data_IF_649631101372
#
_entry.id   IF_649631101372
#
_cell.length_a   1.000
_cell.length_b   1.000
_cell.length_c   1.000
_cell.angle_alpha   90.00
_cell.angle_beta   90.00
_cell.angle_gamma   90.00
#
_symmetry.space_group_name_H-M   'P 1'
#
loop_
_entity.id
_entity.type
_entity.pdbx_description
1 polymer ?
#
# COMPACT_ATOMS: atom_id res chain seq x y z
N UNK A 1 -56.99 7.41 -35.88
CA UNK A 1 -56.62 7.04 -33.98
C UNK A 1 -56.39 7.98 -33.41
N UNK A 2 -57.06 8.48 -32.19
CA UNK A 2 -56.83 9.52 -31.68
C UNK A 2 -56.24 10.74 -31.35
N UNK A 3 -56.08 12.33 -30.51
CA UNK A 3 -57.51 12.19 -29.66
C UNK A 3 -57.07 13.74 -29.27
N UNK A 4 -57.91 14.91 -28.59
CA UNK A 4 -58.34 16.45 -28.91
C UNK A 4 -57.31 17.04 -27.28
N UNK A 5 -57.18 17.59 -27.38
CA UNK A 5 -57.30 19.78 -26.96
C UNK A 5 -56.30 19.17 -25.74
N UNK A 6 -55.03 20.32 -25.26
CA UNK A 6 -55.37 21.70 -24.16
C UNK A 6 -54.90 21.64 -23.13
N UNK A 7 -54.35 22.43 -22.94
CA UNK A 7 -54.56 23.48 -21.44
C UNK A 7 -53.01 23.97 -20.81
N UNK A 8 -52.95 25.08 -21.18
CA UNK A 8 -51.61 25.82 -20.71
C UNK A 8 -51.48 26.10 -18.97
N UNK A 9 -50.57 26.42 -18.32
CA UNK A 9 -50.79 27.24 -16.99
C UNK A 9 -49.10 27.58 -17.01
N UNK A 10 -48.94 28.58 -17.02
CA UNK A 10 -47.43 29.95 -16.55
C UNK A 10 -47.01 29.69 -15.28
N UNK A 11 -46.41 29.27 -14.57
CA UNK A 11 -45.63 29.64 -13.17
C UNK A 11 -43.75 29.69 -13.31
N UNK A 12 -43.47 30.67 -13.29
CA UNK A 12 -41.82 30.70 -13.10
C UNK A 12 -42.23 32.09 -11.37
N UNK A 13 -41.31 30.94 -10.38
CA UNK A 13 -40.40 32.06 -10.02
C UNK A 13 -38.99 31.81 -9.67
N UNK A 14 -37.81 32.54 -9.55
CA UNK A 14 -37.01 33.01 -9.06
C UNK A 14 -36.08 32.17 -8.27
N UNK A 15 -35.05 32.62 -8.23
CA UNK A 15 -33.73 32.52 -7.28
C UNK A 15 -33.94 32.31 -6.19
N UNK A 16 -33.29 31.34 -4.89
CA UNK A 16 -32.61 32.12 -3.80
C UNK A 16 -31.37 30.97 -3.75
N UNK A 17 -30.06 31.06 -3.75
CA UNK A 17 -29.20 30.63 -3.16
C UNK A 17 -29.12 29.93 -1.80
N UNK A 18 -28.79 29.24 -1.27
CA UNK A 18 -28.07 28.22 -0.05
C UNK A 18 -26.79 27.86 -0.12
N UNK A 19 -26.27 28.40 0.09
CA UNK A 19 -24.69 27.34 0.37
C UNK A 19 -25.33 26.26 1.49
N UNK A 20 -24.77 25.03 0.68
CA UNK A 20 -24.60 24.24 1.47
C UNK A 20 -23.07 23.87 2.25
N UNK A 21 -22.73 24.17 3.56
CA UNK A 21 -21.70 24.35 4.07
C UNK A 21 -21.95 22.69 4.96
N UNK A 22 -21.27 21.66 3.97
CA UNK A 22 -21.63 20.38 4.28
C UNK A 22 -20.38 20.18 5.13
N UNK A 23 -20.00 20.37 6.41
CA UNK A 23 -19.43 19.97 7.52
C UNK A 23 -20.16 18.39 7.77
N UNK A 24 -18.96 17.53 7.09
CA UNK A 24 -19.05 15.88 6.83
C UNK A 24 -18.08 15.72 7.84
N UNK A 25 -18.55 15.30 9.37
CA UNK A 25 -17.70 14.86 10.51
C UNK A 25 -16.79 14.03 10.07
N UNK A 26 -15.51 14.21 10.47
CA UNK A 26 -14.62 13.11 10.82
C UNK A 26 -14.93 12.07 11.66
N UNK A 27 -14.75 10.61 11.85
CA UNK A 27 -14.95 9.57 12.27
C UNK A 27 -15.92 8.66 11.80
N UNK A 28 -16.18 7.51 11.88
CA UNK A 28 -15.67 6.64 12.67
C UNK A 28 -14.84 5.09 11.52
N UNK A 29 -13.42 4.48 11.84
CA UNK A 29 -13.68 3.23 11.89
C UNK A 29 -12.75 2.10 11.32
N UNK A 30 -11.56 2.09 12.74
CA UNK A 30 -10.39 1.02 12.60
C UNK A 30 -9.36 1.52 12.89
N UNK A 31 -8.72 2.58 13.18
CA UNK A 31 -7.08 3.53 13.56
C UNK A 31 -7.16 4.20 14.62
N UNK A 32 -8.09 4.14 15.83
CA UNK A 32 -8.16 4.68 16.93
C UNK A 32 -7.90 3.43 18.23
N UNK A 33 -7.10 2.58 17.99
CA UNK A 33 -6.28 1.86 18.93
C UNK A 33 -4.84 1.54 18.90
N UNK A 34 -4.13 2.91 18.93
CA UNK A 34 -2.86 3.18 19.74
C UNK A 34 -2.29 4.43 19.57
N UNK A 35 -3.26 5.20 20.98
CA UNK A 35 -2.30 6.20 21.73
C UNK A 35 -0.79 6.38 21.96
N UNK A 36 -0.15 5.69 21.54
CA UNK A 36 0.64 5.41 21.94
C UNK A 36 2.04 5.06 21.17
N UNK A 37 1.94 5.35 19.97
CA UNK A 37 2.95 5.23 19.25
C UNK A 37 3.05 6.83 18.36
N UNK A 38 4.31 7.17 18.46
CA UNK A 38 4.56 8.51 17.83
C UNK A 38 5.04 8.62 16.42
N UNK A 39 4.74 9.46 15.59
CA UNK A 39 5.02 9.51 14.17
C UNK A 39 6.10 10.28 14.55
N UNK A 40 7.18 9.67 13.18
CA UNK A 40 8.56 10.77 13.44
C UNK A 40 8.60 10.92 11.86
N UNK A 41 8.18 10.57 10.88
CA UNK A 41 8.28 10.89 9.59
C UNK A 41 7.29 10.02 8.56
N UNK A 42 6.70 10.41 7.56
CA UNK A 42 6.02 9.78 6.88
C UNK A 42 6.30 10.08 5.39
N UNK A 43 6.44 8.93 4.28
CA UNK A 43 6.57 9.10 2.98
C UNK A 43 5.07 8.13 2.32
N UNK A 44 4.62 9.28 1.30
CA UNK A 44 3.41 8.53 0.70
C UNK A 44 4.16 8.66 -0.84
N UNK A 45 3.82 7.70 -1.53
CA UNK A 45 4.19 6.88 -2.95
C UNK A 45 2.97 6.32 -3.93
N UNK A 46 3.24 7.38 -4.75
CA UNK A 46 1.62 6.36 -6.08
C UNK A 46 2.20 5.88 -6.65
N UNK A 47 1.80 4.65 -6.58
CA UNK A 47 2.44 3.89 -8.33
C UNK A 47 1.59 3.10 -8.35
N UNK A 48 0.94 3.57 -9.69
CA UNK A 48 -0.46 2.93 -10.64
C UNK A 48 -1.45 3.50 -10.19
N UNK A 49 -2.49 2.87 -9.56
CA UNK A 49 -3.85 3.20 -8.72
C UNK A 49 -3.60 2.55 -7.62
N UNK A 50 -2.37 2.76 -7.38
CA UNK A 50 -2.21 2.07 -5.68
C UNK A 50 -1.31 3.26 -4.70
N UNK A 51 -2.30 3.60 -3.67
CA UNK A 51 -1.14 4.83 -2.86
C UNK A 51 -0.48 3.77 -1.78
N UNK A 52 0.79 4.00 -1.55
CA UNK A 52 1.76 3.44 0.17
C UNK A 52 1.89 4.90 0.63
N UNK A 53 2.02 4.22 1.95
CA UNK A 53 2.45 5.24 3.35
C UNK A 53 3.04 4.70 3.74
N UNK A 54 4.53 4.91 3.87
CA UNK A 54 5.69 4.52 4.60
C UNK A 54 6.27 5.61 6.00
N UNK A 55 5.54 4.95 7.05
CA UNK A 55 5.69 5.81 8.14
C UNK A 55 7.16 5.07 9.53
N UNK A 56 7.76 6.23 9.90
CA UNK A 56 8.10 5.68 10.68
C UNK A 56 7.44 6.16 12.07
N UNK A 57 7.50 5.08 12.79
CA UNK A 57 6.67 5.18 14.13
C UNK A 57 8.01 4.85 15.45
N UNK A 58 7.15 5.34 16.58
CA UNK A 58 8.55 4.92 17.72
C UNK A 58 7.10 4.63 19.11
N UNK A 59 7.58 3.37 19.71
CA UNK A 59 7.06 3.33 21.11
C UNK A 59 7.88 2.70 22.05
N UNK A 60 7.51 2.40 22.89
CA UNK A 60 7.88 1.80 24.10
C UNK A 60 8.94 0.38 23.88
N UNK A 61 9.11 0.00 22.99
CA UNK A 61 9.78 -0.92 22.57
C UNK A 61 10.41 -0.85 21.09
N UNK A 62 11.03 0.55 21.09
CA UNK A 62 11.50 1.57 20.21
C UNK A 62 11.20 1.61 18.73
N UNK A 63 12.04 2.17 17.92
CA UNK A 63 11.28 2.43 16.48
C UNK A 63 11.07 1.45 15.21
N UNK A 64 10.24 1.80 14.57
CA UNK A 64 9.67 0.67 13.29
C UNK A 64 8.82 1.27 12.27
N UNK A 65 9.27 0.48 11.18
CA UNK A 65 8.41 1.40 10.04
C UNK A 65 7.30 0.67 9.56
N UNK A 66 5.64 1.30 9.62
CA UNK A 66 4.40 0.57 9.36
C UNK A 66 4.44 1.24 7.25
N UNK A 67 4.25 0.10 6.78
CA UNK A 67 4.20 0.15 5.32
C UNK A 67 2.52 0.14 5.34
N UNK A 68 1.59 1.40 4.86
CA UNK A 68 0.60 0.76 4.53
C UNK A 68 0.20 0.80 2.94
N UNK A 69 -0.85 0.28 2.53
CA UNK A 69 -1.52 0.03 0.71
C UNK A 69 -2.50 0.36 1.00
N UNK A 70 -2.79 1.35 0.09
CA UNK A 70 -4.24 1.39 -0.32
C UNK A 70 -4.55 1.26 -1.82
N UNK A 71 -5.27 -0.22 -2.04
CA UNK A 71 -5.43 -0.34 -3.14
C UNK A 71 -6.42 0.33 -3.85
N UNK A 72 -6.67 0.21 -5.51
CA UNK A 72 -7.66 0.82 -6.66
C UNK A 72 -8.85 0.67 -6.05
N UNK A 73 -9.10 -0.33 -5.54
CA UNK A 73 -10.57 -0.44 -4.55
C UNK A 73 -10.93 0.45 -3.14
N UNK A 74 -9.65 0.54 -3.14
CA UNK A 74 -10.08 1.26 -1.45
C UNK A 74 -9.72 0.67 -0.41
N UNK A 75 -9.17 -0.75 -0.90
CA UNK A 75 -8.76 -1.68 0.37
C UNK A 75 -7.38 -1.13 1.02
N UNK A 76 -7.49 -1.57 1.93
CA UNK A 76 -6.52 -1.11 3.15
C UNK A 76 -5.53 -2.30 3.38
N UNK A 77 -4.43 -2.27 3.29
CA UNK A 77 -3.85 -3.18 4.19
C UNK A 77 -2.53 -2.92 4.56
N UNK A 78 -1.54 -3.54 5.20
CA UNK A 78 -0.30 -2.91 5.87
C UNK A 78 0.65 -4.29 6.45
N UNK A 79 1.77 -3.93 6.62
CA UNK A 79 3.17 -4.81 7.60
C UNK A 79 4.11 -3.66 8.40
N UNK A 80 4.60 -4.66 9.48
CA UNK A 80 5.54 -3.64 10.47
C UNK A 80 6.70 -4.47 10.11
N UNK A 81 7.70 -3.18 9.63
CA UNK A 81 9.21 -3.53 9.99
C UNK A 81 10.14 -3.22 10.80
N UNK A 82 10.99 -3.95 11.91
CA UNK A 82 12.01 -3.45 12.69
C UNK A 82 12.82 -2.93 11.05
N UNK A 83 13.48 -1.43 12.07
CA UNK A 83 14.16 -0.81 11.00
C UNK A 83 15.57 -1.75 10.57
N UNK A 84 16.18 -2.92 10.87
CA UNK A 84 17.08 -4.02 10.23
C UNK A 84 16.67 -4.10 9.47
N UNK A 85 14.76 -4.79 9.68
CA UNK A 85 14.13 -5.83 7.98
C UNK A 85 13.55 -4.53 7.52
N UNK A 86 13.63 -3.44 7.63
CA UNK A 86 13.51 -2.38 6.19
C UNK A 86 14.81 -2.45 5.95
N UNK A 87 15.93 -2.02 6.41
CA UNK A 87 17.07 -2.61 5.95
C UNK A 87 17.62 -3.87 4.69
N UNK A 88 16.94 -4.98 5.50
CA UNK A 88 17.07 -5.92 4.43
C UNK A 88 16.12 -5.75 3.39
N UNK A 89 14.93 -5.39 3.63
CA UNK A 89 13.80 -5.27 2.19
C UNK A 89 14.61 -4.13 1.15
N UNK A 90 15.25 -3.14 1.52
CA UNK A 90 15.65 -2.02 1.03
C UNK A 90 16.75 -2.61 -0.12
N UNK A 91 17.84 -3.43 0.34
CA UNK A 91 18.61 -4.19 -0.06
C UNK A 91 18.17 -5.32 -1.18
N UNK A 92 16.52 -6.04 -1.02
CA UNK A 92 16.22 -6.91 -1.88
C UNK A 92 15.57 -6.28 -2.73
N UNK A 93 14.78 -4.70 -2.29
CA UNK A 93 14.47 -4.55 -3.75
C UNK A 93 15.13 -4.39 -4.54
N UNK A 94 16.70 -3.67 -4.56
CA UNK A 94 17.57 -3.37 -5.59
C UNK A 94 17.96 -5.29 -6.53
N UNK A 95 18.00 -6.11 -5.50
CA UNK A 95 18.27 -7.31 -6.69
C UNK A 95 17.01 -8.05 -7.18
N UNK A 96 15.50 -7.59 -6.70
CA UNK A 96 14.50 -7.95 -7.59
C UNK A 96 14.22 -6.51 -8.12
N UNK A 97 14.87 -5.44 -8.30
CA UNK A 97 14.65 -4.52 -9.46
C UNK A 97 15.74 -5.33 -10.69
N UNK A 98 16.67 -5.55 -10.34
CA UNK A 98 17.78 -5.70 -11.33
C UNK A 98 17.57 -6.89 -11.87
N UNK A 99 17.22 -7.78 -11.37
CA UNK A 99 16.09 -9.25 -11.62
C UNK A 99 14.62 -8.71 -12.75
N UNK A 100 14.09 -7.89 -12.19
CA UNK A 100 13.05 -7.50 -13.25
C UNK A 100 13.37 -7.04 -14.48
N UNK A 101 14.83 -6.15 -14.51
CA UNK A 101 14.79 -5.53 -15.62
C UNK A 101 15.77 -6.63 -16.73
N UNK A 102 16.03 -7.36 -16.27
CA UNK A 102 16.01 -8.44 -16.67
C UNK A 102 15.58 -9.20 -17.87
N UNK A 103 14.25 -9.34 -17.08
CA UNK A 103 12.86 -10.04 -17.73
C UNK A 103 12.54 -9.25 -19.33
N UNK A 104 12.42 -9.95 -19.90
CA UNK A 104 11.74 -9.43 -21.61
C UNK A 104 10.47 -9.52 -21.09
N UNK A 105 9.14 -9.05 -22.39
CA UNK A 105 8.01 -8.23 -22.14
C UNK A 105 7.00 -10.00 -21.34
N UNK A 106 5.89 -9.54 -20.91
CA UNK A 106 5.00 -10.68 -20.11
C UNK A 106 5.03 -11.80 -21.44
N UNK A 107 5.17 -13.23 -20.84
CA UNK A 107 4.45 -13.99 -21.65
C UNK A 107 3.53 -14.97 -21.05
N UNK A 108 2.10 -14.62 -21.35
CA UNK A 108 0.79 -14.86 -20.99
C UNK A 108 0.69 -16.56 -20.90
N UNK A 109 1.30 -17.17 -21.99
CA UNK A 109 1.71 -18.71 -22.29
C UNK A 109 2.43 -19.74 -21.12
N UNK A 110 3.57 -18.79 -20.52
CA UNK A 110 4.46 -19.33 -19.87
C UNK A 110 4.64 -19.26 -18.33
N UNK A 111 3.81 -18.46 -17.52
CA UNK A 111 3.55 -18.27 -16.21
C UNK A 111 3.76 -19.04 -15.56
N UNK A 112 3.98 -19.44 -14.38
CA UNK A 112 4.15 -20.64 -13.81
C UNK A 112 2.45 -20.58 -12.82
N UNK A 113 2.63 -22.28 -12.02
CA UNK A 113 0.92 -22.00 -12.17
C UNK A 113 0.69 -20.87 -10.43
N UNK A 114 2.12 -21.04 -9.47
CA UNK A 114 2.29 -20.12 -8.48
C UNK A 114 2.17 -18.58 -8.91
N UNK A 115 2.17 -18.65 -9.85
CA UNK A 115 2.90 -17.42 -10.45
C UNK A 115 4.43 -16.53 -9.85
N UNK A 116 4.84 -17.03 -9.60
CA UNK A 116 6.48 -16.81 -8.89
C UNK A 116 7.28 -16.48 -9.86
N UNK A 117 8.35 -15.25 -9.89
CA UNK A 117 9.22 -15.44 -10.46
C UNK A 117 10.68 -15.75 -10.11
N UNK A 118 10.54 -15.13 -8.22
CA UNK A 118 11.56 -14.68 -7.34
C UNK A 118 11.43 -15.15 -6.30
N UNK A 119 11.94 -15.62 -5.21
CA UNK A 119 11.63 -15.58 -3.95
C UNK A 119 12.53 -15.15 -2.84
N UNK A 120 12.69 -14.81 -1.61
CA UNK A 120 13.41 -14.20 -0.35
C UNK A 120 12.60 -14.43 0.45
N UNK A 121 13.20 -14.89 1.32
CA UNK A 121 12.67 -14.60 2.92
C UNK A 121 13.64 -13.82 3.80
N UNK A 122 12.57 -12.90 4.78
CA UNK A 122 13.34 -12.52 5.58
C UNK A 122 12.74 -12.89 6.92
N UNK A 123 13.49 -13.13 8.17
CA UNK A 123 13.35 -13.35 9.79
C UNK A 123 13.59 -12.01 10.59
N UNK A 124 12.30 -12.19 11.13
CA UNK A 124 12.92 -11.21 12.37
C UNK A 124 11.79 -11.64 13.77
N UNK A 125 13.05 -12.37 14.87
CA UNK A 125 12.32 -13.03 15.92
C UNK A 125 11.02 -14.46 15.30
N UNK A 126 10.23 -13.92 15.71
CA UNK A 126 9.12 -14.87 15.59
C UNK A 126 8.14 -14.47 14.03
N UNK A 127 8.57 -13.59 13.22
CA UNK A 127 8.08 -13.07 12.07
C UNK A 127 8.80 -13.72 10.99
N UNK A 128 8.14 -14.11 9.96
CA UNK A 128 8.84 -13.99 8.73
C UNK A 128 7.69 -13.11 7.71
N UNK A 129 9.22 -12.84 6.59
CA UNK A 129 8.44 -12.17 5.70
C UNK A 129 8.59 -12.78 4.14
N UNK A 130 7.89 -12.88 3.73
CA UNK A 130 7.61 -13.76 2.44
C UNK A 130 7.76 -12.88 1.12
N UNK A 131 8.89 -12.53 0.11
CA UNK A 131 8.82 -11.55 -0.50
C UNK A 131 8.82 -12.37 -2.28
N UNK A 132 7.88 -12.13 -3.01
CA UNK A 132 7.53 -13.58 -3.89
C UNK A 132 7.28 -12.11 -4.98
N UNK A 133 8.41 -12.56 -5.74
CA UNK A 133 8.01 -11.15 -7.45
C UNK A 133 7.33 -12.25 -8.37
N UNK A 134 5.86 -11.67 -9.10
CA UNK A 134 4.93 -12.26 -9.32
C UNK A 134 4.61 -11.56 -10.75
N UNK A 135 3.98 -12.53 -11.51
CA UNK A 135 3.62 -12.35 -12.57
C UNK A 135 1.89 -12.88 -12.47
N UNK A 136 1.07 -12.18 -12.98
CA UNK A 136 -0.44 -12.30 -13.38
C UNK A 136 -0.81 -11.45 -14.49
N UNK A 137 -2.37 -11.67 -15.11
CA UNK A 137 -2.82 -11.00 -16.02
C UNK A 137 -2.52 -9.77 -16.07
N UNK A 138 -2.45 -8.66 -14.92
CA UNK A 138 -2.30 -7.12 -14.75
C UNK A 138 -0.99 -7.21 -14.71
N UNK A 139 0.13 -7.76 -14.82
CA UNK A 139 1.97 -7.78 -14.93
C UNK A 139 2.49 -8.41 -13.88
N UNK A 140 3.86 -7.03 -13.73
CA UNK A 140 4.42 -7.62 -12.42
C UNK A 140 4.18 -7.21 -11.29
N UNK A 141 4.02 -7.87 -9.95
CA UNK A 141 4.67 -6.74 -8.61
C UNK A 141 5.61 -8.05 -7.63
N UNK A 142 5.77 -7.37 -6.58
CA UNK A 142 6.37 -7.78 -5.58
C UNK A 142 5.66 -8.10 -4.71
N UNK A 143 5.07 -9.28 -3.77
CA UNK A 143 4.02 -9.05 -2.81
C UNK A 143 4.79 -9.30 -1.99
N UNK A 144 5.06 -8.70 -0.61
CA UNK A 144 5.21 -9.17 0.57
C UNK A 144 4.90 -9.66 1.34
N UNK A 145 4.33 -10.72 1.47
CA UNK A 145 3.43 -11.46 3.24
C UNK A 145 4.66 -11.54 4.47
N UNK A 146 3.65 -10.72 5.37
CA UNK A 146 4.36 -11.11 7.01
C UNK A 146 3.28 -12.16 7.38
N UNK A 147 3.82 -12.73 8.20
CA UNK A 147 3.27 -14.00 9.51
C UNK A 147 4.07 -13.77 10.26
N UNK A 148 3.15 -14.18 11.51
CA UNK A 148 3.40 -14.51 13.08
C UNK A 148 3.38 -16.07 12.62
N UNK A 149 5.05 -17.23 13.41
CA UNK A 149 4.87 -18.28 13.86
C UNK A 149 4.14 -18.76 14.16
N UNK A 150 3.38 -19.95 14.84
CA UNK A 150 2.44 -20.67 15.26
C UNK A 150 0.92 -20.21 15.07
N UNK A 151 0.38 -19.48 13.86
CA UNK A 151 -1.23 -19.57 13.62
C UNK A 151 -1.09 -18.03 13.50
N UNK A 152 -0.27 -17.04 13.76
CA UNK A 152 -0.95 -15.63 13.90
C UNK A 152 -1.54 -14.99 12.12
N UNK A 153 -1.82 -13.53 13.34
CA UNK A 153 -2.45 -12.67 12.05
C UNK A 153 -1.18 -12.67 10.96
N UNK A 154 -1.77 -12.90 9.60
CA UNK A 154 -1.63 -12.71 8.51
C UNK A 154 -1.93 -11.33 7.66
N UNK A 155 -0.70 -10.73 7.24
CA UNK A 155 -1.07 -9.52 6.24
C UNK A 155 0.09 -9.45 5.27
N UNK A 156 -0.19 -8.65 4.09
CA UNK A 156 0.65 -8.05 2.91
C UNK A 156 0.14 -7.33 1.83
N UNK A 157 0.61 -6.77 1.45
CA UNK A 157 1.06 -5.61 0.83
C UNK A 157 1.19 -6.28 -0.49
N UNK A 158 1.16 -5.47 -1.59
CA UNK A 158 1.54 -5.86 -3.39
C UNK A 158 1.99 -4.31 -3.87
N UNK A 159 3.68 -4.60 -4.33
CA UNK A 159 4.02 -3.11 -4.68
C UNK A 159 4.22 -3.54 -6.29
N UNK A 160 3.80 -2.73 -7.34
CA UNK A 160 4.01 -3.10 -8.27
C UNK A 160 4.95 -2.70 -9.05
N UNK A 161 5.91 -3.57 -9.73
CA UNK A 161 7.14 -4.08 -10.29
C UNK A 161 8.17 -2.99 -10.69
N UNK A 162 7.28 -1.61 -11.56
CA UNK A 162 7.91 -0.82 -11.79
C UNK A 162 8.17 0.18 -10.77
N UNK A 163 7.22 0.38 -9.30
CA UNK A 163 7.59 1.03 -8.41
C UNK A 163 8.89 0.67 -7.58
N UNK A 164 9.40 -0.21 -8.01
CA UNK A 164 10.67 -1.04 -6.77
C UNK A 164 11.46 0.05 -6.20
N UNK A 165 11.82 0.69 -7.23
CA UNK A 165 12.92 1.54 -6.89
C UNK A 165 12.50 2.40 -6.30
N UNK A 166 11.40 3.52 -6.73
CA UNK A 166 10.93 4.31 -5.72
C UNK A 166 10.68 4.24 -4.33
N UNK A 167 10.46 3.03 -3.47
CA UNK A 167 9.83 2.29 -3.00
C UNK A 167 11.27 2.00 -1.84
N UNK A 168 12.28 1.51 -2.39
CA UNK A 168 13.84 1.67 -2.09
C UNK A 168 13.91 2.97 -1.91
N UNK A 169 14.53 3.87 -2.94
CA UNK A 169 14.50 4.94 -2.54
C UNK A 169 14.12 5.46 -1.12
N UNK A 170 12.41 5.27 -1.20
CA UNK A 170 11.72 5.69 -0.07
C UNK A 170 12.92 4.93 1.04
N UNK A 171 12.88 3.88 1.60
CA UNK A 171 13.30 3.63 2.31
C UNK A 171 14.54 4.04 2.87
N UNK A 172 15.83 3.88 2.00
CA UNK A 172 16.91 4.72 1.81
C UNK A 172 17.13 5.91 2.81
N UNK A 173 16.06 6.73 2.03
CA UNK A 173 15.95 8.17 2.95
C UNK A 173 15.77 7.95 4.15
N UNK A 174 14.26 7.05 4.65
CA UNK A 174 14.43 6.76 5.84
C UNK A 174 15.27 5.94 6.99
N UNK A 175 16.08 5.26 5.85
CA UNK A 175 17.05 4.07 6.89
C UNK A 175 18.03 5.17 6.80
N UNK A 176 18.39 6.18 6.51
CA UNK A 176 19.58 7.10 6.54
C UNK A 176 19.30 8.44 7.70
N UNK A 177 18.43 8.67 7.85
CA UNK A 177 17.59 9.25 9.09
C UNK A 177 17.39 8.87 10.39
N UNK A 178 16.88 7.47 10.37
CA UNK A 178 16.37 6.99 11.86
C UNK A 178 17.50 5.88 11.66
N UNK A 179 18.10 5.50 11.16
CA UNK A 179 18.98 4.41 11.38
C UNK A 179 18.51 3.10 11.22
N UNK A 180 19.43 1.60 11.32
CA UNK A 180 18.97 0.42 10.17
C UNK A 180 19.09 -0.61 11.80
N UNK A 181 19.60 -0.19 13.19
CA UNK A 181 19.25 -0.70 14.36
C UNK A 181 17.99 -0.62 15.12
N UNK A 182 17.40 -1.48 15.64
CA UNK A 182 15.62 -1.99 16.33
C UNK A 182 15.31 -0.92 17.22
N UNK A 183 17.10 -0.35 18.12
CA UNK A 183 16.74 0.41 19.50
C UNK A 183 17.69 -0.40 20.80
#
# INVERSE_FOLDING_TARGET
MNWYKTGSFNYSPKYSGQEIDGNSNYENGKDQANSQDQELATKMLQIQSKRFYIDVKQNRRGKYIKVAEIGADGRRSQIYLALSTAAEFRDHLSAFSDYYSSLGPPNPENVPEDGKLKSEIMIKENRRYYLDLKENARGRFLRCSQTITRGGPRSQIAIPAQGMIEFRDSLTDLLDEFGTSDG
#
